data_IF_131399708420
#
_entry.id   IF_131399708420
#
_cell.length_a   1.000
_cell.length_b   1.000
_cell.length_c   1.000
_cell.angle_alpha   90.00
_cell.angle_beta   90.00
_cell.angle_gamma   90.00
#
_symmetry.space_group_name_H-M   'P 1'
#
loop_
_entity.id
_entity.type
_entity.pdbx_description
1 polymer ?
#
# COMPACT_ATOMS: atom_id res chain seq x y z
N UNK A 1 -2.31 16.59 11.62
CA UNK A 1 -1.43 15.67 12.04
C UNK A 1 -2.57 14.26 11.52
N UNK A 2 -1.88 13.04 10.95
CA UNK A 2 -2.11 12.09 10.55
C UNK A 2 -2.38 11.21 11.92
N UNK A 3 -4.48 10.88 11.30
CA UNK A 3 -4.72 10.01 12.23
C UNK A 3 -4.17 8.43 11.52
N UNK A 4 -3.07 8.03 11.98
CA UNK A 4 -2.54 6.59 11.76
C UNK A 4 -3.01 5.68 13.08
N UNK A 5 -3.31 4.59 13.11
CA UNK A 5 -3.59 3.66 14.31
C UNK A 5 -1.58 3.61 14.37
N UNK A 6 -1.26 3.71 15.75
CA UNK A 6 0.32 3.00 15.58
C UNK A 6 0.46 2.43 16.20
N UNK A 7 -0.35 1.26 16.88
CA UNK A 7 -0.83 -0.44 17.56
C UNK A 7 -0.15 -0.79 16.51
N UNK A 8 -0.54 -0.52 15.18
CA UNK A 8 -0.67 -1.81 14.21
C UNK A 8 0.47 -1.01 13.05
N UNK A 9 1.59 -2.20 12.79
CA UNK A 9 2.85 -1.50 11.82
C UNK A 9 2.19 -1.32 10.49
N UNK A 10 2.12 0.09 10.07
CA UNK A 10 1.46 0.64 9.02
C UNK A 10 2.92 0.83 7.95
N UNK A 11 2.36 0.61 6.28
CA UNK A 11 3.11 1.50 5.42
C UNK A 11 2.39 1.69 4.33
N UNK A 12 2.73 3.08 3.65
CA UNK A 12 1.95 3.44 2.49
C UNK A 12 2.44 3.19 1.67
N UNK A 13 1.86 2.68 0.73
CA UNK A 13 2.04 2.11 -0.79
C UNK A 13 1.29 3.06 -1.61
N UNK A 14 2.53 3.54 -2.61
CA UNK A 14 2.74 4.16 -3.56
C UNK A 14 2.29 3.46 -4.81
N UNK A 15 1.53 3.25 -5.68
CA UNK A 15 1.56 3.19 -7.24
C UNK A 15 1.78 4.67 -7.80
N UNK A 16 2.98 3.62 -9.01
CA UNK A 16 4.23 4.36 -9.65
C UNK A 16 3.27 3.80 -11.49
N UNK A 17 3.81 5.14 -12.31
CA UNK A 17 4.01 5.51 -13.92
C UNK A 17 5.15 5.43 -14.55
N UNK A 18 5.69 5.45 -15.41
CA UNK A 18 6.94 6.21 -16.18
C UNK A 18 6.11 7.74 -16.18
N UNK A 19 7.39 8.38 -16.08
CA UNK A 19 7.17 10.20 -16.65
C UNK A 19 6.85 9.70 -17.89
N UNK A 20 5.82 10.47 -18.67
CA UNK A 20 5.57 10.44 -19.71
C UNK A 20 4.52 9.45 -20.07
N UNK A 21 3.68 8.47 -18.96
CA UNK A 21 2.61 7.93 -19.35
C UNK A 21 1.50 8.62 -19.16
N UNK A 22 0.67 8.79 -19.96
CA UNK A 22 -0.77 9.35 -19.99
C UNK A 22 -1.43 8.31 -20.16
N UNK A 23 -1.57 6.43 -19.44
CA UNK A 23 -2.32 6.06 -19.47
C UNK A 23 -2.58 5.54 -18.05
N UNK A 24 -4.16 5.86 -17.75
CA UNK A 24 -4.34 5.85 -15.90
C UNK A 24 -4.39 4.18 -15.85
N UNK A 25 -4.05 3.31 -16.46
CA UNK A 25 -4.25 1.88 -16.42
C UNK A 25 -2.93 1.13 -15.89
N UNK A 26 -2.06 2.04 -16.28
CA UNK A 26 -0.19 1.52 -15.89
C UNK A 26 -0.22 1.54 -14.83
N UNK A 27 0.03 0.70 -14.24
CA UNK A 27 1.16 0.41 -12.81
C UNK A 27 2.21 -0.29 -13.02
N UNK A 28 3.64 0.37 -13.28
CA UNK A 28 4.26 -0.67 -13.36
C UNK A 28 5.15 -0.76 -11.94
N UNK A 29 4.68 -0.08 -11.02
CA UNK A 29 5.51 -0.03 -9.70
C UNK A 29 4.57 -0.09 -8.75
N UNK A 30 5.10 -0.24 -7.78
CA UNK A 30 4.44 -0.48 -6.34
C UNK A 30 6.11 0.54 -5.37
N UNK A 31 6.09 1.64 -4.66
CA UNK A 31 7.13 1.80 -3.43
C UNK A 31 6.29 1.67 -2.20
N UNK A 32 6.58 1.09 -1.56
CA UNK A 32 6.64 1.19 0.12
C UNK A 32 7.28 1.61 0.84
N UNK A 33 7.17 2.25 1.64
CA UNK A 33 7.65 3.64 3.07
C UNK A 33 6.61 3.33 4.30
N UNK A 34 7.03 2.99 5.35
CA UNK A 34 7.14 3.21 6.72
C UNK A 34 6.25 4.55 7.14
N UNK A 35 5.94 4.59 8.28
CA UNK A 35 5.11 5.44 9.05
C UNK A 35 6.30 7.44 8.85
N UNK A 36 7.41 6.97 8.68
CA UNK A 36 8.47 8.36 8.53
C UNK A 36 8.66 8.18 7.27
N UNK A 37 8.14 7.95 6.00
CA UNK A 37 8.52 7.53 4.93
C UNK A 37 9.76 7.49 4.72
N UNK A 38 10.59 6.08 5.17
CA UNK A 38 11.55 5.72 4.78
C UNK A 38 11.09 4.73 3.64
N UNK A 39 11.57 4.16 2.69
CA UNK A 39 11.20 3.38 1.47
C UNK A 39 11.61 1.77 2.03
N UNK A 40 11.02 1.35 2.20
CA UNK A 40 10.93 -0.54 2.43
C UNK A 40 11.08 -1.41 1.20
N UNK A 41 11.84 -2.00 0.88
CA UNK A 41 11.28 -3.18 -0.33
C UNK A 41 10.38 -3.76 -0.05
N UNK A 42 9.36 -4.09 -1.25
CA UNK A 42 8.94 -5.21 -0.96
C UNK A 42 8.45 -6.14 -0.63
N UNK A 43 9.84 -6.77 -0.54
CA UNK A 43 9.72 -8.12 0.15
C UNK A 43 10.33 -8.29 2.00
N UNK A 44 10.10 -6.40 2.19
CA UNK A 44 10.90 -6.40 3.74
C UNK A 44 9.83 -6.10 4.29
N UNK A 45 8.43 -6.21 4.10
CA UNK A 45 7.39 -5.82 4.72
C UNK A 45 7.01 -6.43 6.00
N UNK A 46 7.20 -5.87 6.84
CA UNK A 46 6.98 -7.14 8.58
C UNK A 46 6.04 -6.38 9.01
N UNK A 47 5.77 -7.01 10.17
CA UNK A 47 5.45 -6.63 11.44
C UNK A 47 6.12 -6.46 12.99
N UNK A 48 6.20 -5.08 12.46
CA UNK A 48 7.26 -4.73 13.80
C UNK A 48 6.51 -4.49 15.28
N UNK A 49 5.16 -4.16 14.97
CA UNK A 49 4.44 -3.79 16.04
C UNK A 49 3.66 -4.89 17.10
N UNK A 50 4.41 -6.52 16.65
CA UNK A 50 3.99 -7.52 16.85
C UNK A 50 2.42 -7.73 17.11
N UNK A 51 1.55 -7.15 16.31
CA UNK A 51 0.13 -7.51 16.22
C UNK A 51 -0.47 -8.39 15.55
N UNK A 52 0.43 -9.57 14.98
CA UNK A 52 -0.35 -10.08 14.05
C UNK A 52 -0.59 -9.48 12.49
N UNK A 53 -0.17 -8.31 11.77
CA UNK A 53 -1.36 -7.63 10.90
C UNK A 53 0.02 -6.42 10.52
N UNK A 54 -0.11 -6.28 9.53
CA UNK A 54 0.33 -5.12 8.93
C UNK A 54 -0.87 -4.59 8.00
N UNK A 55 -0.79 -3.10 7.83
CA UNK A 55 -2.15 -2.33 7.36
C UNK A 55 -1.11 -1.66 6.12
N UNK A 56 -1.69 -1.87 4.83
CA UNK A 56 -0.96 -0.90 3.57
C UNK A 56 -2.31 -0.21 3.46
N UNK A 57 -1.25 1.38 3.42
CA UNK A 57 -2.06 2.43 2.86
C UNK A 57 -2.03 3.22 1.94
N UNK A 58 -2.69 3.25 0.84
CA UNK A 58 -2.74 4.41 -0.36
C UNK A 58 -3.08 5.89 0.24
N UNK A 59 -2.14 6.26 0.71
CA UNK A 59 -2.45 8.13 1.02
C UNK A 59 -2.65 8.95 -0.24
N UNK A 60 -3.39 10.11 -0.20
CA UNK A 60 -3.13 11.21 -0.70
C UNK A 60 -2.44 11.93 -1.32
N UNK A 61 -1.55 11.94 -2.57
CA UNK A 61 -0.47 12.27 -2.87
C UNK A 61 -0.59 13.42 -2.00
N UNK A 62 -1.13 14.63 -1.97
CA UNK A 62 -0.68 16.00 -1.65
C UNK A 62 0.15 15.31 -0.19
N UNK A 63 0.10 14.24 0.72
CA UNK A 63 0.16 14.14 1.67
C UNK A 63 1.72 13.29 1.82
N UNK A 64 2.36 13.03 0.72
CA UNK A 64 3.60 12.38 0.49
C UNK A 64 4.09 14.04 0.82
N UNK A 65 5.43 13.47 1.55
CA UNK A 65 6.71 14.28 1.69
C UNK A 65 7.41 14.33 0.29
N UNK A 66 7.35 15.74 0.06
CA UNK A 66 8.12 16.59 -1.61
C UNK A 66 9.60 15.44 -1.75
N UNK A 67 10.13 15.11 -0.30
CA UNK A 67 11.67 14.15 -0.51
C UNK A 67 11.45 13.13 -1.15
N UNK A 68 10.03 12.59 -0.83
CA UNK A 68 9.82 11.53 -1.57
C UNK A 68 9.61 11.16 -3.00
N UNK A 69 8.98 12.48 -3.25
CA UNK A 69 8.46 12.94 -4.74
C UNK A 69 9.38 13.37 -5.37
N UNK A 70 10.54 13.99 -4.86
CA UNK A 70 11.53 14.15 -5.65
C UNK A 70 12.48 12.62 -6.25
N UNK A 71 12.77 11.71 -5.17
CA UNK A 71 13.28 10.81 -5.16
C UNK A 71 12.65 9.86 -6.50
N UNK A 72 11.16 9.86 -6.62
CA UNK A 72 10.37 8.93 -7.28
C UNK A 72 10.31 9.44 -8.78
N UNK A 73 10.87 10.95 -8.68
CA UNK A 73 11.00 11.55 -10.24
C UNK A 73 12.54 10.81 -10.44
N UNK A 74 13.16 11.16 -9.60
CA UNK A 74 14.65 10.92 -10.08
C UNK A 74 14.84 9.08 -10.65
N UNK A 75 13.66 8.52 -9.83
CA UNK A 75 13.94 6.91 -10.38
C UNK A 75 13.24 7.01 -11.84
N UNK A 76 12.82 8.02 -12.42
CA UNK A 76 12.33 7.76 -13.83
C UNK A 76 10.68 7.53 -13.41
N UNK A 77 10.21 7.71 -12.74
CA UNK A 77 8.77 7.40 -12.25
C UNK A 77 7.64 8.46 -11.69
N UNK A 78 6.64 9.17 -11.99
CA UNK A 78 5.58 9.55 -11.11
C UNK A 78 4.30 8.63 -10.70
N UNK A 79 3.74 9.36 -9.42
CA UNK A 79 2.98 8.60 -8.70
C UNK A 79 0.97 9.04 -9.70
N UNK A 80 1.14 7.45 -10.05
CA UNK A 80 0.25 7.43 -10.47
C UNK A 80 -1.37 7.77 -9.61
N UNK A 81 -2.09 8.99 -9.84
CA UNK A 81 -2.88 9.52 -9.13
C UNK A 81 -4.24 9.02 -9.80
N UNK A 82 -4.57 8.56 -10.69
CA UNK A 82 -5.55 7.69 -11.61
C UNK A 82 -6.53 6.47 -10.60
N UNK A 83 -5.55 5.67 -10.24
CA UNK A 83 -6.07 4.62 -9.47
C UNK A 83 -5.58 4.77 -7.82
N UNK A 84 -7.05 3.60 -7.72
CA UNK A 84 -6.97 3.67 -5.87
C UNK A 84 -7.06 2.60 -5.49
N UNK A 85 -6.23 2.16 -4.21
CA UNK A 85 -6.69 0.53 -3.67
C UNK A 85 -8.00 0.32 -3.66
N UNK A 86 -8.57 -1.07 -4.12
CA UNK A 86 -9.84 -1.42 -4.01
C UNK A 86 -9.85 -2.56 -2.71
N UNK A 87 -8.90 -3.19 -3.46
CA UNK A 87 -9.12 -4.81 -2.42
C UNK A 87 -7.40 -5.68 -2.60
N UNK A 88 -6.89 -6.40 -1.84
CA UNK A 88 -5.75 -6.98 -2.09
C UNK A 88 -6.58 -8.34 -1.60
N UNK A 89 -5.39 -9.69 -2.41
CA UNK A 89 -5.54 -11.02 -2.68
C UNK A 89 -4.02 -11.50 -1.90
N UNK A 90 -4.18 -12.32 -0.72
CA UNK A 90 -2.85 -12.73 0.31
C UNK A 90 -3.00 -14.42 0.43
N UNK A 91 -1.81 -14.53 0.04
CA UNK A 91 -1.81 -16.22 0.32
C UNK A 91 -0.48 -16.60 0.65
N UNK A 92 -0.65 -17.63 2.41
CA UNK A 92 0.39 -17.46 2.78
C UNK A 92 1.34 -18.84 2.53
N UNK A 93 2.81 -18.42 2.30
CA UNK A 93 3.53 -18.80 1.26
C UNK A 93 4.84 -20.06 2.49
N UNK A 94 4.48 -19.44 3.82
CA UNK A 94 5.32 -20.74 4.20
C UNK A 94 4.37 -20.66 6.21
N UNK A 95 4.51 -22.34 6.35
CA UNK A 95 3.59 -22.32 7.47
C UNK A 95 2.36 -23.02 7.33
N UNK A 96 1.24 -23.71 8.38
CA UNK A 96 0.09 -23.93 8.40
C UNK A 96 -0.74 -22.39 9.05
N UNK A 97 -1.73 -21.88 8.54
CA UNK A 97 -2.30 -20.74 9.33
C UNK A 97 -3.23 -20.80 8.05
N UNK A 98 -5.19 -20.84 8.70
CA UNK A 98 -5.99 -20.27 7.57
C UNK A 98 -6.33 -19.14 7.87
N UNK A 99 -6.06 -18.24 6.70
CA UNK A 99 -5.99 -16.98 7.15
C UNK A 99 -6.93 -16.49 5.86
N UNK A 100 -7.84 -15.44 6.23
CA UNK A 100 -8.18 -15.08 4.78
C UNK A 100 -7.19 -14.34 4.28
N UNK A 101 -8.24 -14.96 2.90
CA UNK A 101 -7.07 -14.65 1.63
C UNK A 101 -7.41 -13.26 0.49
N UNK A 102 -8.61 -13.14 0.33
CA UNK A 102 -8.97 -11.55 0.12
C UNK A 102 -9.67 -10.59 1.55
N UNK A 103 -8.92 -8.97 1.05
CA UNK A 103 -9.06 -8.03 2.13
C UNK A 103 -10.13 -7.45 1.11
N UNK A 104 -10.62 -6.36 1.63
CA UNK A 104 -11.63 -5.49 0.76
C UNK A 104 -10.39 -4.07 1.95
N UNK A 105 -10.35 -2.92 0.04
CA UNK A 105 -9.99 -1.95 1.23
C UNK A 105 -10.90 -0.69 1.59
N UNK A 106 -10.71 0.08 2.79
CA UNK A 106 -11.62 1.07 3.38
C UNK A 106 -11.10 2.21 3.32
N UNK A 107 -11.79 2.98 2.67
CA UNK A 107 -11.44 4.32 3.40
C UNK A 107 -11.71 4.50 4.87
N UNK A 108 -10.83 5.22 4.98
CA UNK A 108 -10.73 6.10 6.64
C UNK A 108 -9.76 7.26 6.38
N UNK A 109 -10.32 8.50 7.35
CA UNK A 109 -9.91 9.73 7.27
C UNK A 109 -8.27 9.64 7.77
N UNK A 110 -7.07 10.27 6.87
CA UNK A 110 -5.73 10.26 7.23
C UNK A 110 -4.84 11.18 7.68
N UNK A 111 -5.83 12.59 7.09
CA UNK A 111 -4.97 13.67 7.17
C UNK A 111 -5.77 15.07 6.60
N UNK A 112 -5.62 16.14 7.18
CA UNK A 112 -5.99 17.33 7.12
C UNK A 112 -4.89 18.05 5.97
N UNK A 113 -5.24 18.18 4.57
CA UNK A 113 -4.29 19.09 3.98
C UNK A 113 -5.01 20.64 3.46
N UNK A 114 -4.69 21.66 3.73
CA UNK A 114 -4.94 23.30 3.60
C UNK A 114 -6.37 22.95 4.25
N UNK A 115 -6.58 22.16 4.85
CA UNK A 115 -7.95 22.45 6.12
C UNK A 115 -8.77 21.22 5.64
N UNK A 116 -8.84 20.44 4.33
CA UNK A 116 -9.34 19.75 3.67
C UNK A 116 -8.86 17.99 3.81
N UNK A 117 -10.49 17.24 4.29
CA UNK A 117 -10.04 15.89 4.18
C UNK A 117 -9.15 15.17 3.50
N UNK A 118 -7.95 14.43 3.93
CA UNK A 118 -7.16 13.97 2.46
C UNK A 118 -7.70 12.13 3.19
N UNK A 119 -8.86 11.35 2.42
CA UNK A 119 -8.93 10.17 2.81
C UNK A 119 -7.48 9.37 2.27
N UNK A 120 -7.51 8.04 2.88
CA UNK A 120 -6.48 7.23 2.53
C UNK A 120 -7.50 5.51 2.42
N UNK A 121 -6.84 4.82 1.44
CA UNK A 121 -7.55 3.34 1.05
C UNK A 121 -6.41 2.42 1.83
N UNK A 122 -7.02 1.51 2.59
CA UNK A 122 -6.07 0.53 3.23
C UNK A 122 -6.75 -0.52 3.24
N UNK A 123 -5.45 -1.85 3.44
CA UNK A 123 -6.10 -2.98 3.81
C UNK A 123 -4.75 -3.56 4.52
N UNK A 124 -5.33 -4.23 5.73
CA UNK A 124 -5.07 -4.75 6.66
C UNK A 124 -4.89 -6.76 6.56
N UNK A 125 -3.83 -6.42 6.62
CA UNK A 125 -3.22 -8.21 6.09
C UNK A 125 -3.29 -8.73 7.25
N UNK A 126 -3.86 -9.64 7.79
CA UNK A 126 -3.58 -10.64 8.58
C UNK A 126 -2.54 -11.55 8.80
N UNK A 127 -1.76 -11.79 9.44
CA UNK A 127 -0.31 -12.61 9.70
C UNK A 127 -0.34 -13.48 10.85
N UNK A 128 -0.52 -14.85 10.65
CA UNK A 128 0.26 -15.84 11.63
C UNK A 128 1.47 -15.77 12.25
N UNK A 129 1.99 -15.68 14.06
CA UNK A 129 3.06 -16.02 14.24
C UNK A 129 4.10 -16.75 12.97
N UNK A 130 5.38 -17.03 13.08
CA UNK A 130 6.01 -17.51 11.47
C UNK A 130 5.97 -17.23 10.23
N UNK A 131 4.80 -16.66 9.61
CA UNK A 131 4.42 -16.94 8.43
C UNK A 131 4.96 -15.67 7.58
N UNK A 132 4.93 -16.15 6.15
CA UNK A 132 4.79 -15.07 5.28
C UNK A 132 4.26 -15.10 4.26
N UNK A 133 3.45 -14.15 3.65
CA UNK A 133 2.37 -13.86 2.83
C UNK A 133 2.62 -13.25 1.67
N UNK A 134 2.24 -13.71 0.30
CA UNK A 134 2.79 -13.06 -0.87
C UNK A 134 1.48 -12.51 -1.04
N UNK A 135 1.00 -11.27 -1.84
CA UNK A 135 0.18 -10.17 -1.71
C UNK A 135 -0.42 -9.95 -2.76
N UNK A 136 -1.27 -9.88 -3.44
CA UNK A 136 -1.44 -8.88 -5.10
C UNK A 136 -2.60 -7.70 -3.86
N UNK A 137 -1.69 -6.42 -4.59
CA UNK A 137 -2.88 -5.37 -4.68
C UNK A 137 -3.33 -5.03 -6.04
N UNK A 138 -4.77 -4.97 -5.64
CA UNK A 138 -5.80 -4.84 -6.82
C UNK A 138 -5.87 -2.86 -6.83
N UNK A 139 -5.87 -2.16 -7.70
CA UNK A 139 -6.88 -0.91 -7.99
C UNK A 139 -7.88 -1.15 -8.75
N UNK A 140 -8.59 0.21 -8.33
CA UNK A 140 -9.41 0.74 -9.35
C UNK A 140 -9.25 2.05 -10.07
N UNK A 141 -9.51 2.39 -11.11
CA UNK A 141 -9.35 3.50 -11.67
C UNK A 141 -10.57 3.49 -12.18
N UNK A 142 -11.10 5.05 -13.14
CA UNK A 142 -12.11 5.37 -13.83
C UNK A 142 -11.94 5.23 -15.48
N UNK A 143 -12.49 4.14 -15.98
CA UNK A 143 -12.63 4.04 -17.67
C UNK A 143 -13.61 4.75 -18.15
N UNK A 144 -14.26 6.20 -18.05
CA UNK A 144 -15.53 6.67 -18.67
C UNK A 144 -16.69 6.47 -17.96
N UNK A 145 -17.07 6.39 -16.73
CA UNK A 145 -18.35 6.09 -16.57
C UNK A 145 -17.80 4.49 -15.88
N UNK A 146 -17.23 3.87 -15.84
CA UNK A 146 -17.26 2.67 -15.40
C UNK A 146 -15.29 2.28 -14.59
N UNK A 147 -15.93 1.78 -13.21
CA UNK A 147 -14.40 1.20 -12.84
C UNK A 147 -13.98 -0.04 -13.18
N UNK A 148 -13.06 0.38 -14.02
CA UNK A 148 -11.95 -1.21 -13.85
C UNK A 148 -10.67 -1.40 -13.23
N UNK A 149 -10.51 -2.65 -13.24
CA UNK A 149 -9.46 -2.95 -11.97
C UNK A 149 -8.11 -3.28 -12.75
N UNK A 150 -7.11 -3.07 -12.19
CA UNK A 150 -5.41 -3.35 -12.13
C UNK A 150 -4.86 -3.82 -10.73
N UNK A 151 -4.25 -5.16 -11.38
CA UNK A 151 -3.37 -5.38 -10.21
C UNK A 151 -1.87 -5.39 -10.01
N UNK A 152 -0.86 -5.50 -8.88
CA UNK A 152 0.22 -5.13 -8.97
C UNK A 152 0.77 -6.87 -9.01
N UNK A 153 2.21 -6.77 -9.45
CA UNK A 153 2.71 -7.86 -8.50
C UNK A 153 3.38 -7.73 -7.49
N UNK A 154 3.27 -8.82 -7.04
CA UNK A 154 3.23 -9.36 -5.36
C UNK A 154 4.28 -8.67 -4.68
N UNK A 155 4.42 -7.74 -3.41
CA UNK A 155 5.08 -7.62 -2.43
C UNK A 155 5.01 -8.95 -1.27
N UNK A 156 5.73 -9.02 -0.70
CA UNK A 156 5.90 -10.08 0.73
C UNK A 156 5.67 -9.37 1.74
N UNK A 157 4.77 -9.74 2.86
CA UNK A 157 4.67 -9.40 3.98
C UNK A 157 5.05 -10.38 5.03
N UNK A 158 5.47 -10.11 6.02
CA UNK A 158 5.84 -11.40 6.82
C UNK A 158 5.60 -11.10 8.59
N UNK A 159 5.58 -11.96 9.66
CA UNK A 159 5.48 -11.71 10.84
C UNK A 159 7.01 -11.22 11.36
N UNK A 160 6.85 -9.88 11.97
CA UNK A 160 8.69 -9.48 12.08
C UNK A 160 8.65 -10.42 13.82
N UNK A 161 7.90 -10.57 14.57
CA UNK A 161 8.59 -11.54 15.59
C UNK A 161 9.09 -12.87 14.51
N UNK A 162 10.56 -12.80 15.05
CA UNK A 162 11.28 -14.27 14.61
C UNK A 162 11.67 -14.53 15.39
N UNK A 163 11.85 -15.88 15.75
CA UNK A 163 12.63 -16.58 16.63
C UNK A 163 14.50 -16.26 17.02
#
# INVERSE_FOLDING_TARGET
MANIDTSITNYFVVPLKRQGSVDPTVIEACYYYDINWNKTDAKDLRDTEHQNSVCLRQCDVRTIDRQVLDSINTDGFVVNRDVRLFSATAKTLGGNAGMPNLLLAREEPYALVNGEPAPAWSVTIPLAPNTRRGVILVFSYDAGGRNQLVATTDPEVGNGSSN
#
